data_IF_453565628100
#
_entry.id   IF_453565628100
#
_cell.length_a   1.000
_cell.length_b   1.000
_cell.length_c   1.000
_cell.angle_alpha   90.00
_cell.angle_beta   90.00
_cell.angle_gamma   90.00
#
_symmetry.space_group_name_H-M   'P 1'
#
loop_
_entity.id
_entity.type
_entity.pdbx_description
1 polymer ?
#
# COMPACT_ATOMS: atom_id res chain seq x y z
N UNK A 1 -1.94 -9.11 32.18
CA UNK A 1 -1.51 -8.25 30.80
C UNK A 1 -1.22 -8.61 29.44
N UNK A 2 -2.61 -8.34 28.83
CA UNK A 2 -2.36 -8.39 27.49
C UNK A 2 -1.33 -7.31 26.74
N UNK A 3 -0.33 -8.02 26.51
CA UNK A 3 0.75 -6.64 25.63
C UNK A 3 -0.18 -6.73 24.12
N UNK A 4 -0.60 -5.80 24.26
CA UNK A 4 -1.34 -4.82 22.92
C UNK A 4 -0.46 -5.06 21.77
N UNK A 5 -0.88 -6.03 20.95
CA UNK A 5 0.15 -6.30 19.53
C UNK A 5 -0.25 -5.21 18.86
N UNK A 6 0.83 -3.91 18.98
CA UNK A 6 1.12 -3.37 18.53
C UNK A 6 1.01 -3.98 16.70
N UNK A 7 0.33 -3.83 16.21
CA UNK A 7 0.14 -4.58 14.57
C UNK A 7 0.70 -3.45 14.01
N UNK A 8 1.88 -4.10 13.52
CA UNK A 8 2.85 -3.48 12.74
C UNK A 8 2.12 -3.28 11.03
N UNK A 9 1.75 -1.91 10.91
CA UNK A 9 1.73 -1.08 9.90
C UNK A 9 1.97 -1.54 8.70
N UNK A 10 0.89 -2.46 7.84
CA UNK A 10 0.92 -3.66 6.48
C UNK A 10 0.82 -2.47 5.22
N UNK A 11 1.78 -2.18 4.63
CA UNK A 11 1.87 -1.73 3.68
C UNK A 11 1.95 -2.88 2.30
N UNK A 12 0.49 -2.11 1.15
CA UNK A 12 0.72 -3.15 -0.09
C UNK A 12 1.46 -2.28 -0.90
N UNK A 13 2.24 -3.04 -1.59
CA UNK A 13 2.92 -2.91 -3.42
C UNK A 13 2.10 -3.31 -4.77
N UNK A 14 2.11 -2.89 -5.15
CA UNK A 14 1.78 -2.97 -6.81
C UNK A 14 2.88 -2.68 -8.02
N UNK A 15 3.91 -3.63 -8.05
CA UNK A 15 4.59 -3.25 -9.43
C UNK A 15 4.65 -3.74 -10.49
N UNK A 16 4.75 -2.84 -11.48
CA UNK A 16 4.09 -3.10 -12.96
C UNK A 16 5.06 -2.17 -13.69
N UNK A 17 5.32 -3.41 -14.70
CA UNK A 17 6.19 -3.25 -15.63
C UNK A 17 5.81 -3.82 -17.13
N UNK A 18 6.86 -3.87 -18.17
CA UNK A 18 6.14 -4.42 -18.90
C UNK A 18 6.50 -5.81 -19.44
N UNK A 19 7.49 -6.41 -18.18
CA UNK A 19 7.55 -7.64 -18.20
C UNK A 19 6.77 -8.13 -17.31
N UNK A 20 6.15 -8.36 -16.88
CA UNK A 20 5.16 -8.31 -15.63
C UNK A 20 4.60 -7.22 -14.09
N UNK A 21 3.42 -8.09 -13.95
CA UNK A 21 3.23 -7.43 -12.18
C UNK A 21 3.56 -7.90 -11.05
N UNK A 22 3.91 -7.32 -9.80
CA UNK A 22 4.28 -7.99 -8.75
C UNK A 22 3.48 -7.44 -7.60
N UNK A 23 2.71 -8.23 -6.97
CA UNK A 23 1.70 -8.21 -5.50
C UNK A 23 2.74 -8.43 -4.39
N UNK A 24 3.19 -7.67 -3.48
CA UNK A 24 3.91 -7.55 -2.23
C UNK A 24 3.12 -6.72 -1.20
N UNK A 25 3.75 -7.50 0.26
CA UNK A 25 3.62 -6.48 1.54
C UNK A 25 4.92 -5.80 2.00
N UNK A 26 4.69 -5.08 2.87
CA UNK A 26 5.49 -4.53 3.43
C UNK A 26 5.01 -4.33 5.32
N UNK A 27 5.75 -4.85 6.26
CA UNK A 27 5.22 -5.08 7.36
C UNK A 27 6.94 -4.65 8.05
N UNK A 28 7.17 -3.49 8.97
CA UNK A 28 8.59 -3.34 9.52
C UNK A 28 9.79 -3.18 8.13
N UNK A 29 10.23 -4.45 8.74
CA UNK A 29 11.15 -5.03 7.91
C UNK A 29 11.28 -5.92 6.89
N UNK A 30 10.13 -6.64 7.26
CA UNK A 30 9.25 -8.22 6.21
C UNK A 30 9.09 -8.16 5.21
N UNK A 31 9.41 -8.11 3.94
CA UNK A 31 9.19 -7.69 2.47
C UNK A 31 8.37 -9.39 2.33
N UNK A 32 7.29 -9.45 2.08
CA UNK A 32 6.53 -10.68 1.67
C UNK A 32 5.82 -10.76 -0.24
N UNK A 33 6.34 -10.95 -0.92
CA UNK A 33 5.61 -11.80 -2.21
C UNK A 33 4.13 -12.42 -2.01
N UNK A 34 3.71 -11.83 -2.87
CA UNK A 34 1.62 -12.38 -2.29
C UNK A 34 2.13 -13.14 -3.90
N UNK A 35 2.04 -12.09 -4.66
CA UNK A 35 1.57 -12.91 -6.30
C UNK A 35 2.55 -12.16 -7.14
N UNK A 36 3.06 -12.73 -8.04
CA UNK A 36 4.12 -12.33 -9.30
C UNK A 36 3.20 -12.78 -11.03
N UNK A 37 3.08 -11.96 -11.52
CA UNK A 37 2.60 -12.12 -13.03
C UNK A 37 4.04 -12.34 -14.01
N UNK A 38 4.14 -13.18 -15.36
CA UNK A 38 5.27 -13.25 -15.72
C UNK A 38 4.77 -12.60 -16.84
N UNK A 39 5.32 -12.44 -18.31
CA UNK A 39 5.42 -11.31 -19.07
C UNK A 39 4.16 -12.07 -20.11
N UNK A 40 3.96 -12.99 -20.36
CA UNK A 40 3.07 -13.78 -21.30
C UNK A 40 1.83 -13.00 -21.87
N UNK A 41 1.28 -12.58 -20.19
CA UNK A 41 0.11 -11.81 -20.46
C UNK A 41 0.07 -10.11 -21.15
N UNK A 42 -1.08 -9.62 -21.86
CA UNK A 42 -0.78 -8.40 -22.44
C UNK A 42 -0.95 -7.51 -21.69
N UNK A 43 0.11 -7.27 -21.04
CA UNK A 43 -0.01 -5.84 -20.30
C UNK A 43 -0.53 -4.61 -20.32
N UNK A 44 0.23 -4.67 -21.88
CA UNK A 44 -0.04 -3.12 -22.58
C UNK A 44 -1.52 -2.64 -22.99
N UNK A 45 -2.46 -3.48 -22.98
CA UNK A 45 -4.03 -3.77 -23.12
C UNK A 45 -4.67 -3.35 -21.19
N UNK A 46 -5.72 -2.47 -21.84
CA UNK A 46 -6.68 -2.34 -20.38
C UNK A 46 -7.12 -3.51 -19.48
N UNK A 47 -7.36 -4.78 -20.07
CA UNK A 47 -7.69 -5.80 -20.13
C UNK A 47 -6.99 -6.78 -19.32
N UNK A 48 -5.42 -6.48 -19.37
CA UNK A 48 -4.61 -7.20 -18.95
C UNK A 48 -4.32 -6.10 -17.44
N UNK A 49 -4.48 -4.96 -17.64
CA UNK A 49 -4.18 -4.63 -15.99
C UNK A 49 -5.26 -4.42 -15.34
N UNK A 50 -6.52 -4.91 -15.88
CA UNK A 50 -7.64 -4.80 -14.78
C UNK A 50 -7.73 -6.39 -14.32
N UNK A 51 -7.03 -7.60 -15.00
CA UNK A 51 -6.71 -9.15 -14.20
C UNK A 51 -5.88 -8.36 -13.40
N UNK A 52 -5.08 -7.82 -13.43
CA UNK A 52 -3.82 -7.51 -12.53
C UNK A 52 -3.93 -6.85 -11.27
N UNK A 53 -5.53 -5.55 -11.38
CA UNK A 53 -6.10 -4.73 -10.18
C UNK A 53 -7.00 -5.67 -9.58
N UNK A 54 -7.70 -6.34 -10.30
CA UNK A 54 -9.03 -7.46 -9.51
C UNK A 54 -7.73 -8.82 -8.63
N UNK A 55 -6.95 -9.12 -9.19
CA UNK A 55 -6.14 -10.31 -8.60
C UNK A 55 -5.49 -9.52 -7.15
N UNK A 56 -5.10 -8.59 -7.79
CA UNK A 56 -4.65 -7.65 -6.04
C UNK A 56 -5.75 -7.71 -5.57
N UNK A 57 -6.42 -6.97 -5.82
CA UNK A 57 -8.01 -7.33 -5.23
C UNK A 57 -8.06 -8.23 -4.45
N UNK A 58 -8.40 -9.55 -4.76
CA UNK A 58 -8.23 -10.81 -4.06
C UNK A 58 -7.39 -10.89 -2.96
N UNK A 59 -6.17 -10.70 -3.56
CA UNK A 59 -4.91 -11.39 -2.30
C UNK A 59 -4.46 -11.07 -1.73
N UNK A 60 -3.93 -9.33 -1.74
CA UNK A 60 -3.62 -8.08 -1.02
C UNK A 60 -4.65 -8.10 0.12
N UNK A 61 -5.72 -8.30 0.10
CA UNK A 61 -6.74 -8.57 1.67
C UNK A 61 -7.01 -7.38 2.11
N UNK A 62 -7.23 -5.89 1.28
CA UNK A 62 -7.17 -4.41 1.29
C UNK A 62 -7.30 -3.95 2.36
N UNK A 63 -8.61 -4.68 2.83
CA UNK A 63 -8.97 -3.82 4.25
C UNK A 63 -8.18 -3.32 5.41
N UNK A 64 -6.81 -4.09 5.55
CA UNK A 64 -5.84 -4.97 6.09
C UNK A 64 -4.53 -3.53 6.18
N UNK A 65 -4.17 -3.29 4.83
CA UNK A 65 -3.38 -2.39 4.53
C UNK A 65 -3.67 -1.09 5.63
N UNK A 66 -2.52 -0.78 5.60
CA UNK A 66 -2.82 1.03 6.48
C UNK A 66 -2.48 1.66 4.86
N UNK A 67 -1.59 1.46 3.99
CA UNK A 67 -1.69 2.41 2.64
C UNK A 67 -0.84 1.20 1.75
N UNK A 68 -1.40 2.17 0.20
CA UNK A 68 -1.01 1.45 -0.73
C UNK A 68 0.49 2.61 -1.54
N UNK A 69 1.33 1.47 -1.91
CA UNK A 69 2.41 2.45 -3.05
C UNK A 69 2.31 1.08 -4.09
N UNK A 70 2.01 1.88 -5.28
CA UNK A 70 1.87 1.58 -6.91
C UNK A 70 3.47 2.27 -7.35
N UNK A 71 3.97 1.32 -7.79
CA UNK A 71 5.30 1.54 -8.19
C UNK A 71 5.47 0.69 -9.65
N UNK A 72 5.57 1.69 -10.70
CA UNK A 72 6.03 1.08 -12.26
C UNK A 72 6.42 2.56 -13.01
N UNK A 73 5.98 2.37 -14.46
CA UNK A 73 6.24 3.41 -15.53
C UNK A 73 4.43 4.07 -15.56
N UNK A 74 5.28 5.50 -15.42
CA UNK A 74 3.96 6.46 -14.96
C UNK A 74 2.61 6.56 -15.79
N UNK A 75 3.09 6.07 -17.21
CA UNK A 75 1.87 6.04 -17.76
C UNK A 75 0.75 4.58 -17.43
N UNK A 76 1.79 3.41 -16.80
CA UNK A 76 0.56 2.50 -16.73
C UNK A 76 -0.07 2.54 -15.08
N UNK A 77 0.72 3.31 -14.16
CA UNK A 77 0.51 4.54 -13.33
C UNK A 77 -1.02 5.27 -13.13
N UNK A 78 -0.64 5.95 -14.26
CA UNK A 78 -2.08 7.04 -14.28
C UNK A 78 -2.99 6.32 -14.96
N UNK A 79 -2.92 4.87 -16.03
CA UNK A 79 -4.17 4.17 -16.24
C UNK A 79 -4.98 3.59 -14.73
N UNK A 80 -4.24 3.12 -14.10
CA UNK A 80 -4.57 2.78 -12.76
C UNK A 80 -5.19 3.61 -11.80
N UNK A 81 -4.80 4.97 -12.01
CA UNK A 81 -4.95 5.55 -11.06
C UNK A 81 -6.70 6.42 -11.59
N UNK A 82 -6.38 6.88 -12.74
CA UNK A 82 -7.37 7.31 -13.68
C UNK A 82 -8.80 7.00 -13.71
N UNK A 83 -8.77 5.40 -14.68
CA UNK A 83 -9.62 4.50 -15.12
C UNK A 83 -10.59 4.56 -14.00
N UNK A 84 -10.77 4.39 -13.01
CA UNK A 84 -11.43 3.67 -11.55
C UNK A 84 -11.60 2.53 -11.80
N UNK A 85 -10.26 1.81 -11.87
CA UNK A 85 -10.25 0.75 -11.75
C UNK A 85 -9.85 -0.25 -10.53
N UNK A 86 -9.34 1.18 -9.52
CA UNK A 86 -8.80 1.05 -8.19
C UNK A 86 -10.28 1.26 -7.55
N UNK A 87 -10.47 0.58 -6.70
CA UNK A 87 -11.54 0.96 -5.58
C UNK A 87 -11.37 2.45 -4.83
N UNK A 88 -12.91 3.33 -4.58
CA UNK A 88 -12.24 4.45 -3.91
C UNK A 88 -11.94 4.88 -2.84
N UNK A 89 -11.50 3.03 -1.96
CA UNK A 89 -11.26 3.28 -0.78
C UNK A 89 -9.61 3.53 -0.65
N UNK A 90 -9.02 2.10 -1.89
CA UNK A 90 -7.84 1.89 -1.92
C UNK A 90 -7.40 3.53 -2.24
N UNK A 91 -8.07 3.99 -4.00
CA UNK A 91 -7.45 5.25 -4.33
C UNK A 91 -7.12 6.14 -2.96
N UNK A 92 -7.85 6.23 -2.19
CA UNK A 92 -7.45 6.72 -0.71
C UNK A 92 -6.69 6.84 0.15
N UNK A 93 -6.07 5.85 0.17
CA UNK A 93 -4.99 4.71 0.69
C UNK A 93 -3.58 5.10 -0.04
N UNK A 94 -3.60 5.49 -1.00
CA UNK A 94 -2.42 5.52 -2.15
C UNK A 94 -1.15 6.56 -1.44
N UNK A 95 -0.54 6.21 -1.04
CA UNK A 95 0.36 7.61 -0.43
C UNK A 95 1.70 8.01 -1.29
N UNK A 96 1.90 7.06 -1.80
CA UNK A 96 3.22 7.45 -3.09
C UNK A 96 3.14 6.86 -4.47
N UNK A 97 3.73 7.23 -5.21
CA UNK A 97 3.74 6.40 -6.31
C UNK A 97 5.56 6.62 -6.58
N UNK A 98 5.89 5.00 -7.18
CA UNK A 98 7.49 5.08 -7.10
C UNK A 98 7.37 4.81 -8.78
N UNK A 99 8.50 5.29 -9.17
CA UNK A 99 8.97 5.42 -10.57
C UNK A 99 9.91 3.77 -10.58
N UNK A 100 9.62 2.56 -11.09
CA UNK A 100 10.68 1.54 -11.02
C UNK A 100 10.35 0.88 -12.95
N UNK A 101 11.37 0.54 -13.01
CA UNK A 101 11.70 -0.15 -14.67
C UNK A 101 11.73 -1.57 -14.68
N UNK A 102 12.04 -2.20 -13.73
CA UNK A 102 12.21 -3.84 -12.94
C UNK A 102 11.28 -4.55 -12.61
N UNK A 103 10.82 -5.40 -12.95
CA UNK A 103 9.89 -6.40 -12.46
C UNK A 103 10.45 -7.44 -10.92
N UNK A 104 9.63 -7.96 -10.28
CA UNK A 104 10.08 -8.96 -9.25
C UNK A 104 10.61 -8.40 -7.88
N UNK A 105 11.48 -8.97 -7.67
CA UNK A 105 12.06 -8.72 -6.69
C UNK A 105 12.88 -7.67 -6.44
N UNK A 106 14.14 -7.30 -7.60
CA UNK A 106 14.43 -6.04 -7.48
C UNK A 106 13.81 -5.08 -7.59
N UNK A 107 13.01 -4.91 -8.81
CA UNK A 107 11.77 -3.39 -9.02
C UNK A 107 10.96 -3.93 -7.41
N UNK A 108 10.89 -4.54 -6.67
CA UNK A 108 10.38 -4.24 -5.47
C UNK A 108 11.09 -3.74 -4.34
N UNK A 109 12.10 -3.82 -4.04
CA UNK A 109 12.91 -3.43 -3.23
C UNK A 109 13.44 -1.99 -3.91
N UNK A 110 13.58 -1.57 -5.38
CA UNK A 110 13.76 -0.51 -5.59
C UNK A 110 12.66 0.72 -4.61
N UNK A 111 11.18 -0.21 -5.00
CA UNK A 111 10.20 0.99 -4.69
C UNK A 111 9.76 0.96 -3.18
N UNK A 112 10.15 0.23 -1.99
CA UNK A 112 10.53 0.19 -0.86
C UNK A 112 11.57 1.10 -0.55
N UNK A 113 13.09 1.19 -1.24
CA UNK A 113 13.85 2.09 -0.62
C UNK A 113 13.13 3.85 -1.54
N UNK A 114 12.72 4.27 -2.35
CA UNK A 114 12.18 5.32 -2.78
C UNK A 114 10.91 5.53 -2.38
N UNK A 115 9.91 4.40 -1.68
CA UNK A 115 8.51 4.82 -0.98
C UNK A 115 9.18 5.51 0.83
N UNK A 116 10.37 4.80 1.21
CA UNK A 116 10.97 4.51 2.71
C UNK A 116 10.89 5.76 3.57
N UNK A 117 11.05 7.23 2.81
CA UNK A 117 10.84 8.11 3.25
C UNK A 117 9.06 8.32 3.58
N UNK A 118 8.29 8.18 2.83
CA UNK A 118 6.73 8.32 3.03
C UNK A 118 6.22 7.47 3.73
N UNK A 119 6.79 6.08 4.24
CA UNK A 119 6.50 5.26 4.95
C UNK A 119 6.73 5.89 6.43
N UNK A 120 8.04 6.35 6.76
CA UNK A 120 8.59 7.04 8.03
C UNK A 120 7.62 8.19 8.00
N UNK A 121 6.98 8.95 7.18
CA UNK A 121 6.12 10.06 7.65
C UNK A 121 5.02 9.60 8.06
N UNK A 122 4.01 8.59 7.55
CA UNK A 122 3.20 7.87 7.95
C UNK A 122 2.74 7.30 9.66
N UNK A 123 3.91 6.47 9.71
CA UNK A 123 4.29 6.07 10.79
C UNK A 123 4.52 7.27 12.05
N UNK A 124 4.66 8.33 11.57
CA UNK A 124 4.94 9.40 12.86
C UNK A 124 3.65 9.99 12.75
N UNK A 125 3.17 10.27 11.98
CA UNK A 125 1.47 10.93 11.68
C UNK A 125 0.55 9.61 12.38
N UNK A 126 0.52 8.84 12.02
CA UNK A 126 -0.30 7.67 13.10
C UNK A 126 -0.14 7.89 14.80
N UNK A 127 1.29 8.03 15.01
CA UNK A 127 1.51 7.75 16.14
C UNK A 127 1.61 9.12 16.54
N UNK A 128 1.27 10.34 16.14
CA UNK A 128 1.00 11.61 16.54
C UNK A 128 -0.50 11.56 16.67
N UNK A 129 -1.58 10.78 16.20
CA UNK A 129 -2.75 10.97 16.11
C UNK A 129 -3.76 9.89 16.88
N UNK A 130 -2.65 8.55 17.43
CA UNK A 130 -3.25 7.79 18.26
C UNK A 130 -2.57 8.89 19.54
N UNK A 131 -1.47 9.08 20.00
CA UNK A 131 -1.68 10.30 21.27
C UNK A 131 -2.24 11.30 21.08
N UNK A 132 -2.90 11.95 20.19
CA UNK A 132 -4.16 13.01 20.26
C UNK A 132 -5.44 12.03 20.77
N UNK A 133 -5.90 11.11 20.58
CA UNK A 133 -6.90 10.49 20.75
C UNK A 133 -6.80 10.39 22.16
N UNK A 134 -5.77 9.43 22.37
CA UNK A 134 -5.30 9.72 24.15
C UNK A 134 -5.80 10.51 24.79
N UNK A 135 -5.03 11.69 24.40
CA UNK A 135 -5.35 13.00 25.29
C UNK A 135 -7.12 13.41 25.31
N UNK A 136 -7.57 13.18 24.10
CA UNK A 136 -8.70 13.81 23.57
C UNK A 136 -9.65 12.81 24.62
N UNK A 137 -9.60 11.59 25.00
CA UNK A 137 -10.34 10.85 25.89
C UNK A 137 -10.29 11.06 27.26
N UNK A 138 -8.82 11.18 27.22
CA UNK A 138 -8.37 11.68 28.89
C UNK A 138 -9.21 12.95 29.22
N UNK A 139 -9.18 13.85 28.60
CA UNK A 139 -10.06 14.66 28.79
C UNK A 139 -11.55 14.93 28.83
N UNK A 140 -12.05 13.58 28.05
CA UNK A 140 -13.58 13.94 27.99
C UNK A 140 -14.47 13.01 29.44
N UNK A 141 -13.28 11.94 30.16
CA UNK A 141 -13.52 11.51 31.02
C UNK A 141 -13.70 11.99 32.02
N UNK A 142 -13.28 13.94 32.13
CA UNK A 142 -14.07 14.24 33.44
C UNK A 142 -15.43 15.36 33.16
N UNK A 143 -15.86 14.78 32.79
CA UNK A 143 -17.23 15.78 32.66
C UNK A 143 -18.35 14.42 33.45
N UNK A 144 -17.99 14.05 34.66
CA UNK A 144 -18.83 13.53 35.93
C UNK A 144 -18.92 14.60 36.70
N UNK A 145 -19.71 15.83 36.35
CA UNK A 145 -20.24 17.03 37.50
C UNK A 145 -21.09 16.50 38.29
N UNK A 146 -20.87 17.62 39.17
CA UNK A 146 -21.15 17.67 41.21
C UNK A 146 -21.80 16.99 42.11
#
# INVERSE_FOLDING_TARGET
MSVSQQTAAKYGFIVMVEEGALFGTLSGMTKEILHEFSAEHPMKQLRGLRLVVDTAAARLAWPNVSGLIPAGFEFLMEAVCQSGMLDPTLRDKVLCRALVSCAGDSGFNEAIDLSSKFLADVEFVQEKRLVRKFFAEAMAGKSGDP
#
